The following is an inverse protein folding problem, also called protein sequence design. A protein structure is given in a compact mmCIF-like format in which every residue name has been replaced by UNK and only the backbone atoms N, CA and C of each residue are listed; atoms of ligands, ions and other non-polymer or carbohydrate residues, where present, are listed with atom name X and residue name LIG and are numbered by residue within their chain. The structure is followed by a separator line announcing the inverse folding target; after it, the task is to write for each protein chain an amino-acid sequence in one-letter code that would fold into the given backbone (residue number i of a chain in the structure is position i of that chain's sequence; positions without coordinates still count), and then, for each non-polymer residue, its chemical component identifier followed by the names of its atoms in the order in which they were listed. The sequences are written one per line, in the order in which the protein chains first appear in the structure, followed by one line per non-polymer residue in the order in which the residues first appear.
data_IF_978867662316
#
_entry.id   IF_978867662316
#
_cell.length_a   1.000
_cell.length_b   1.000
_cell.length_c   1.000
_cell.angle_alpha   90.00
_cell.angle_beta   90.00
_cell.angle_gamma   90.00
#
_symmetry.space_group_name_H-M   'P 1'
#
loop_
_entity.id
_entity.type
_entity.pdbx_description
1 polymer ?
2 non-polymer ?
3 non-polymer ?
4 water ?
#
# COMPACT_ATOMS: atom_id res chain seq x y z
N UNK A 5 7.98 16.91 3.71
CA UNK A 5 7.04 16.66 2.61
C UNK A 5 7.21 17.65 1.43
N UNK A 6 8.38 18.31 1.32
CA UNK A 6 8.66 19.25 0.21
C UNK A 6 8.84 18.47 -1.09
N UNK A 7 8.20 18.93 -2.18
CA UNK A 7 8.27 18.23 -3.46
C UNK A 7 9.29 18.83 -4.40
N UNK A 8 9.83 18.02 -5.31
CA UNK A 8 10.71 18.52 -6.35
C UNK A 8 9.83 19.06 -7.50
N UNK A 9 10.45 19.71 -8.48
CA UNK A 9 9.74 20.31 -9.62
C UNK A 9 8.88 19.31 -10.41
N UNK A 10 9.46 18.13 -10.77
CA UNK A 10 8.80 17.05 -11.51
C UNK A 10 7.57 16.53 -10.77
N UNK A 11 7.66 16.36 -9.44
CA UNK A 11 6.56 15.92 -8.60
C UNK A 11 5.46 16.97 -8.53
N UNK A 12 5.83 18.25 -8.35
CA UNK A 12 4.89 19.38 -8.25
C UNK A 12 4.01 19.48 -9.51
N UNK A 13 4.63 19.28 -10.67
CA UNK A 13 4.06 19.33 -12.01
C UNK A 13 3.10 18.18 -12.27
N UNK A 14 3.42 16.95 -11.82
CA UNK A 14 2.56 15.78 -12.03
C UNK A 14 1.31 15.91 -11.18
N UNK A 15 1.48 16.47 -9.97
CA UNK A 15 0.38 16.73 -9.04
C UNK A 15 -0.59 17.78 -9.63
N UNK A 16 -0.04 18.82 -10.26
CA UNK A 16 -0.80 19.89 -10.89
C UNK A 16 -1.52 19.35 -12.14
N UNK A 17 -0.83 18.52 -12.97
CA UNK A 17 -1.42 17.91 -14.17
C UNK A 17 -2.60 17.02 -13.81
N UNK A 18 -2.46 16.24 -12.70
CA UNK A 18 -3.52 15.36 -12.20
C UNK A 18 -4.78 16.15 -11.83
N UNK A 19 -4.64 17.20 -11.02
CA UNK A 19 -5.73 18.06 -10.57
C UNK A 19 -6.45 18.77 -11.72
N UNK A 20 -5.68 19.27 -12.70
CA UNK A 20 -6.19 19.94 -13.90
C UNK A 20 -7.03 18.93 -14.70
N UNK A 21 -6.60 17.63 -14.77
CA UNK A 21 -7.34 16.58 -15.46
C UNK A 21 -8.62 16.24 -14.70
N UNK A 22 -8.50 16.10 -13.36
CA UNK A 22 -9.60 15.81 -12.44
C UNK A 22 -10.73 16.87 -12.51
N UNK A 23 -10.38 18.17 -12.55
CA UNK A 23 -11.32 19.29 -12.59
C UNK A 23 -12.23 19.29 -13.82
N UNK A 24 -11.84 18.56 -14.87
CA UNK A 24 -12.61 18.45 -16.11
C UNK A 24 -13.65 17.30 -16.05
N UNK A 25 -13.50 16.37 -15.09
CA UNK A 25 -14.36 15.18 -15.01
C UNK A 25 -15.80 15.49 -14.62
N UNK A 26 -16.00 16.22 -13.53
CA UNK A 26 -17.34 16.51 -13.05
C UNK A 26 -17.90 15.36 -12.24
N UNK A 27 -19.25 15.34 -12.07
CA UNK A 27 -19.91 14.31 -11.29
C UNK A 27 -19.81 12.94 -11.93
N UNK A 28 -19.30 11.95 -11.18
CA UNK A 28 -19.11 10.58 -11.64
C UNK A 28 -20.42 9.85 -11.65
N UNK A 29 -20.77 9.25 -12.79
CA UNK A 29 -22.04 8.52 -12.97
C UNK A 29 -21.78 7.14 -13.52
N UNK A 30 -22.54 6.19 -13.03
CA UNK A 30 -22.41 4.79 -13.40
C UNK A 30 -22.35 4.51 -14.90
N UNK A 31 -23.30 5.07 -15.67
CA UNK A 31 -23.35 4.81 -17.12
C UNK A 31 -22.21 5.52 -17.90
N UNK A 32 -21.37 6.32 -17.23
CA UNK A 32 -20.25 6.96 -17.93
C UNK A 32 -19.00 6.09 -18.01
N UNK A 33 -19.06 4.88 -17.46
CA UNK A 33 -17.92 3.96 -17.41
C UNK A 33 -18.04 2.78 -18.31
N UNK A 34 -16.95 2.47 -18.99
CA UNK A 34 -16.79 1.32 -19.86
C UNK A 34 -15.69 0.41 -19.23
N UNK A 35 -16.02 -0.81 -18.83
CA UNK A 35 -15.04 -1.76 -18.25
C UNK A 35 -14.06 -2.24 -19.34
N UNK A 36 -12.74 -2.08 -19.10
CA UNK A 36 -11.67 -2.52 -20.01
C UNK A 36 -11.20 -3.91 -19.57
N UNK A 37 -10.78 -4.06 -18.31
CA UNK A 37 -10.27 -5.32 -17.74
C UNK A 37 -10.29 -5.30 -16.21
N UNK A 38 -10.02 -6.46 -15.60
CA UNK A 38 -9.93 -6.56 -14.16
C UNK A 38 -8.48 -6.36 -13.76
N UNK A 39 -8.26 -5.60 -12.66
CA UNK A 39 -6.94 -5.28 -12.11
C UNK A 39 -6.60 -6.08 -10.84
N UNK A 40 -7.62 -6.65 -10.21
CA UNK A 40 -7.46 -7.44 -8.99
C UNK A 40 -8.75 -7.55 -8.19
N UNK A 41 -8.75 -8.46 -7.18
CA UNK A 41 -9.90 -8.70 -6.29
C UNK A 41 -9.48 -8.85 -4.82
N UNK A 42 -10.39 -8.48 -3.91
CA UNK A 42 -10.18 -8.55 -2.47
C UNK A 42 -10.84 -9.76 -1.83
N UNK A 44 -12.97 -7.00 0.13
CA UNK A 44 -14.36 -7.32 -0.19
C UNK A 44 -14.90 -6.57 -1.40
N UNK A 45 -14.04 -6.37 -2.39
CA UNK A 45 -14.35 -5.68 -3.64
C UNK A 45 -13.41 -5.98 -4.79
N UNK A 46 -13.92 -5.82 -6.01
CA UNK A 46 -13.16 -6.04 -7.24
C UNK A 46 -12.69 -4.68 -7.81
N UNK A 47 -11.51 -4.65 -8.45
CA UNK A 47 -10.97 -3.45 -9.06
C UNK A 47 -10.91 -3.66 -10.56
N UNK A 48 -11.54 -2.76 -11.32
CA UNK A 48 -11.53 -2.80 -12.76
C UNK A 48 -10.82 -1.60 -13.34
N UNK A 49 -10.14 -1.82 -14.45
CA UNK A 49 -9.57 -0.77 -15.26
C UNK A 49 -10.79 -0.36 -16.14
N UNK A 50 -11.09 0.93 -16.13
CA UNK A 50 -12.27 1.46 -16.81
C UNK A 50 -11.90 2.65 -17.66
N UNK A 51 -12.79 2.96 -18.60
CA UNK A 51 -12.70 4.15 -19.41
C UNK A 51 -13.88 5.02 -18.93
N UNK A 52 -13.60 6.27 -18.55
CA UNK A 52 -14.61 7.26 -18.23
C UNK A 52 -14.84 7.90 -19.63
N UNK A 53 -15.87 7.41 -20.33
CA UNK A 53 -16.20 7.79 -21.71
C UNK A 53 -16.22 9.31 -21.99
N UNK A 54 -16.90 10.16 -21.19
CA UNK A 54 -16.93 11.60 -21.54
C UNK A 54 -15.57 12.30 -21.54
N UNK A 55 -14.78 12.07 -20.49
CA UNK A 55 -13.48 12.71 -20.32
C UNK A 55 -12.39 12.01 -21.08
N UNK A 56 -12.61 10.75 -21.45
CA UNK A 56 -11.63 9.92 -22.13
C UNK A 56 -10.52 9.39 -21.23
N UNK A 57 -10.64 9.61 -19.90
CA UNK A 57 -9.67 9.18 -18.89
C UNK A 57 -9.80 7.70 -18.56
N UNK A 58 -8.66 7.03 -18.39
CA UNK A 58 -8.58 5.64 -17.95
C UNK A 58 -8.48 5.73 -16.40
N UNK A 59 -9.28 4.96 -15.66
CA UNK A 59 -9.27 4.99 -14.20
C UNK A 59 -9.28 3.57 -13.69
N UNK A 60 -9.08 3.41 -12.37
CA UNK A 60 -9.21 2.16 -11.65
C UNK A 60 -10.52 2.32 -10.85
N UNK A 61 -11.48 1.43 -11.06
CA UNK A 61 -12.74 1.51 -10.38
C UNK A 61 -12.90 0.33 -9.44
N UNK A 62 -12.95 0.62 -8.15
CA UNK A 62 -13.14 -0.38 -7.11
C UNK A 62 -14.65 -0.42 -6.79
N UNK A 63 -15.26 -1.60 -6.94
CA UNK A 63 -16.68 -1.82 -6.70
C UNK A 63 -16.87 -2.62 -5.47
N UNK A 64 -17.56 -2.07 -4.48
CA UNK A 64 -17.84 -2.74 -3.21
C UNK A 64 -19.35 -3.04 -3.16
N UNK A 65 -19.74 -4.31 -3.42
CA UNK A 65 -21.15 -4.70 -3.38
C UNK A 65 -21.66 -4.76 -1.94
N UNK A 66 -22.65 -3.91 -1.63
CA UNK A 66 -23.27 -3.77 -0.31
C UNK A 66 -24.76 -3.42 -0.44
N UNK A 67 -25.61 -4.13 0.32
CA UNK A 67 -27.03 -3.85 0.35
C UNK A 67 -27.30 -3.04 1.60
N UNK A 68 -27.49 -1.72 1.41
CA UNK A 68 -27.72 -0.78 2.50
C UNK A 68 -28.74 0.29 2.09
N UNK A 69 -29.51 0.77 3.06
CA UNK A 69 -30.56 1.78 2.89
C UNK A 69 -30.01 3.15 2.40
N UNK A 70 -30.81 4.01 1.69
CA UNK A 70 -30.28 5.29 1.19
C UNK A 70 -29.60 6.19 2.22
N UNK A 71 -30.00 6.04 3.50
CA UNK A 71 -29.49 6.74 4.67
C UNK A 71 -27.99 6.47 4.86
N UNK A 72 -27.61 5.16 4.84
CA UNK A 72 -26.25 4.68 5.03
C UNK A 72 -25.34 5.04 3.84
N UNK A 73 -25.75 4.73 2.59
CA UNK A 73 -24.91 5.00 1.41
C UNK A 73 -24.59 6.49 1.25
N UNK A 74 -25.54 7.40 1.56
CA UNK A 74 -25.31 8.85 1.45
C UNK A 74 -24.29 9.36 2.49
N UNK A 75 -24.23 8.72 3.68
CA UNK A 75 -23.26 9.04 4.72
C UNK A 75 -21.86 8.50 4.34
N UNK A 76 -21.80 7.27 3.75
CA UNK A 76 -20.53 6.68 3.30
C UNK A 76 -19.90 7.62 2.24
N UNK A 77 -20.70 8.01 1.21
CA UNK A 77 -20.26 8.87 0.11
C UNK A 77 -19.72 10.21 0.64
N UNK A 78 -20.43 10.84 1.63
CA UNK A 78 -20.02 12.08 2.30
C UNK A 78 -18.65 11.92 2.96
N UNK A 79 -18.45 10.79 3.68
CA UNK A 79 -17.19 10.45 4.36
C UNK A 79 -16.02 10.24 3.38
N UNK A 80 -16.28 9.65 2.19
CA UNK A 80 -15.21 9.43 1.19
C UNK A 80 -14.76 10.70 0.47
N UNK A 81 -15.53 11.83 0.62
CA UNK A 81 -15.18 13.13 0.00
C UNK A 81 -13.87 13.67 0.57
N UNK A 82 -13.49 13.22 1.77
CA UNK A 82 -12.22 13.50 2.46
C UNK A 82 -11.03 13.12 1.52
N UNK A 83 -11.23 12.10 0.67
CA UNK A 83 -10.21 11.64 -0.28
C UNK A 83 -9.83 12.69 -1.35
N UNK A 84 -10.69 13.71 -1.62
CA UNK A 84 -10.40 14.83 -2.56
C UNK A 84 -9.34 15.79 -1.98
N UNK A 85 -9.14 15.78 -0.65
CA UNK A 85 -8.18 16.63 0.03
C UNK A 85 -6.76 16.02 0.01
N UNK A 86 -6.64 14.68 -0.19
CA UNK A 86 -5.33 14.03 -0.22
C UNK A 86 -4.63 14.29 -1.52
N UNK A 87 -3.62 15.15 -1.50
CA UNK A 87 -2.84 15.49 -2.69
C UNK A 87 -1.35 15.31 -2.41
N UNK A 88 -0.82 14.15 -2.82
CA UNK A 88 0.57 13.78 -2.57
C UNK A 88 1.16 12.87 -3.65
N UNK A 89 2.47 12.98 -3.96
CA UNK A 89 3.08 12.02 -4.91
C UNK A 89 3.04 10.56 -4.43
N UNK A 90 2.80 10.36 -3.12
CA UNK A 90 2.85 9.07 -2.44
C UNK A 90 1.49 8.48 -2.09
N UNK A 91 0.40 9.10 -2.61
CA UNK A 91 -0.98 8.68 -2.37
C UNK A 91 -1.65 8.58 -3.71
N UNK A 92 -2.30 7.43 -4.00
CA UNK A 92 -2.97 7.20 -5.27
C UNK A 92 -4.03 8.29 -5.47
N UNK A 93 -4.06 8.89 -6.65
CA UNK A 93 -5.04 9.92 -7.00
C UNK A 93 -6.46 9.42 -6.91
N UNK A 94 -7.36 10.29 -6.50
CA UNK A 94 -8.76 9.95 -6.32
C UNK A 94 -9.61 10.81 -7.25
N UNK A 95 -10.57 10.20 -7.96
CA UNK A 95 -11.47 10.94 -8.83
C UNK A 95 -12.81 11.21 -8.15
N UNK A 96 -13.34 10.22 -7.46
CA UNK A 96 -14.63 10.35 -6.80
C UNK A 96 -15.24 9.04 -6.38
N UNK A 97 -16.31 9.16 -5.59
CA UNK A 97 -17.10 8.04 -5.05
C UNK A 97 -18.59 8.24 -5.29
N UNK A 98 -19.30 7.17 -5.64
CA UNK A 98 -20.74 7.18 -5.87
C UNK A 98 -21.32 5.81 -5.57
N UNK A 99 -22.66 5.75 -5.48
CA UNK A 99 -23.38 4.50 -5.26
C UNK A 99 -24.23 4.24 -6.49
N UNK A 100 -24.32 2.96 -6.92
CA UNK A 100 -25.15 2.53 -8.03
C UNK A 100 -25.50 1.06 -7.94
N UNK A 101 -26.81 0.76 -8.03
CA UNK A 101 -27.46 -0.56 -8.04
C UNK A 101 -26.74 -1.61 -7.17
N UNK A 102 -26.73 -1.35 -5.87
CA UNK A 102 -26.16 -2.24 -4.87
C UNK A 102 -24.67 -2.17 -4.66
N UNK A 103 -23.96 -1.17 -5.22
CA UNK A 103 -22.52 -1.10 -5.01
C UNK A 103 -21.93 0.31 -5.00
N UNK A 104 -20.94 0.50 -4.10
CA UNK A 104 -20.19 1.74 -3.96
C UNK A 104 -19.02 1.64 -4.96
N UNK A 105 -18.79 2.70 -5.73
CA UNK A 105 -17.65 2.78 -6.63
C UNK A 105 -16.66 3.81 -6.11
N UNK A 106 -15.38 3.43 -6.05
CA UNK A 106 -14.33 4.37 -5.67
C UNK A 106 -13.46 4.44 -6.88
N UNK A 107 -13.36 5.62 -7.47
CA UNK A 107 -12.61 5.80 -8.71
C UNK A 107 -11.30 6.46 -8.44
N UNK A 108 -10.26 5.80 -8.88
CA UNK A 108 -8.89 6.24 -8.59
C UNK A 108 -8.04 6.32 -9.82
N UNK A 109 -6.86 6.91 -9.65
CA UNK A 109 -5.82 6.95 -10.65
C UNK A 109 -5.43 5.47 -10.95
N UNK A 110 -5.29 5.15 -12.26
CA UNK A 110 -4.88 3.81 -12.71
C UNK A 110 -3.35 3.79 -12.65
N UNK A 111 -2.77 2.80 -11.96
CA UNK A 111 -1.32 2.61 -11.78
C UNK A 111 -0.96 1.39 -12.64
N UNK A 112 -0.29 1.61 -13.75
CA UNK A 112 -0.07 0.56 -14.75
C UNK A 112 0.88 -0.60 -14.30
N UNK A 113 1.61 -0.41 -13.19
CA UNK A 113 2.48 -1.47 -12.65
C UNK A 113 1.74 -2.39 -11.70
N UNK A 114 0.49 -2.04 -11.36
CA UNK A 114 -0.37 -2.77 -10.42
C UNK A 114 0.13 -2.66 -8.98
N UNK A 115 -0.18 -3.63 -8.14
CA UNK A 115 0.28 -3.62 -6.75
C UNK A 115 1.56 -4.44 -6.52
N UNK A 116 2.23 -4.25 -5.37
CA UNK A 116 3.49 -4.96 -5.11
C UNK A 116 3.29 -6.43 -4.81
N UNK A 117 2.06 -6.88 -4.42
CA UNK A 117 1.83 -8.32 -4.28
C UNK A 117 1.90 -8.97 -5.68
N UNK A 118 1.38 -8.28 -6.72
CA UNK A 118 1.41 -8.76 -8.13
C UNK A 118 2.80 -8.66 -8.69
N UNK A 119 3.51 -7.58 -8.36
CA UNK A 119 4.89 -7.43 -8.84
C UNK A 119 5.77 -8.50 -8.21
N UNK A 120 5.60 -8.76 -6.90
CA UNK A 120 6.38 -9.79 -6.21
C UNK A 120 6.15 -11.20 -6.81
N UNK A 121 4.88 -11.53 -7.12
CA UNK A 121 4.49 -12.81 -7.74
C UNK A 121 5.29 -13.04 -9.03
N UNK A 122 5.42 -11.99 -9.87
CA UNK A 122 6.14 -11.98 -11.13
C UNK A 122 7.64 -12.04 -10.90
N UNK A 123 8.19 -11.13 -10.07
CA UNK A 123 9.62 -11.01 -9.81
C UNK A 123 10.25 -12.19 -9.07
N UNK A 124 9.50 -12.85 -8.19
CA UNK A 124 10.03 -13.90 -7.32
C UNK A 124 10.48 -13.25 -6.03
N UNK A 125 11.44 -12.31 -6.10
CA UNK A 125 11.84 -11.46 -4.96
C UNK A 125 12.27 -10.08 -5.47
N UNK A 126 12.13 -9.05 -4.62
CA UNK A 126 12.44 -7.70 -5.02
C UNK A 126 13.81 -7.27 -4.49
N UNK A 127 14.72 -6.72 -5.35
CA UNK A 127 16.08 -6.38 -4.84
C UNK A 127 16.07 -5.29 -3.75
N UNK A 128 17.03 -5.38 -2.84
CA UNK A 128 17.17 -4.45 -1.72
C UNK A 128 17.18 -2.98 -2.13
N UNK A 129 17.88 -2.62 -3.21
CA UNK A 129 17.90 -1.21 -3.71
C UNK A 129 16.52 -0.77 -4.16
N UNK A 130 15.72 -1.70 -4.74
CA UNK A 130 14.35 -1.37 -5.14
C UNK A 130 13.48 -1.19 -3.87
N UNK A 131 13.72 -2.00 -2.83
CA UNK A 131 12.95 -1.87 -1.58
C UNK A 131 13.30 -0.60 -0.82
N UNK A 132 14.46 -0.03 -1.09
CA UNK A 132 14.89 1.25 -0.55
C UNK A 132 14.00 2.36 -1.06
N UNK A 133 13.69 2.38 -2.35
CA UNK A 133 12.76 3.37 -2.90
C UNK A 133 11.35 3.10 -2.41
N UNK A 134 10.94 1.81 -2.31
CA UNK A 134 9.60 1.48 -1.81
C UNK A 134 9.46 2.02 -0.35
N UNK A 135 10.47 1.81 0.50
CA UNK A 135 10.46 2.26 1.91
C UNK A 135 10.32 3.76 2.00
N UNK A 136 11.09 4.52 1.18
CA UNK A 136 11.02 5.98 1.19
C UNK A 136 9.58 6.42 0.86
N UNK A 137 8.95 5.83 -0.19
CA UNK A 137 7.59 6.21 -0.59
C UNK A 137 6.55 5.89 0.48
N UNK A 138 6.67 4.72 1.12
CA UNK A 138 5.75 4.34 2.17
C UNK A 138 5.91 5.30 3.36
N UNK A 139 7.16 5.57 3.80
CA UNK A 139 7.38 6.49 4.94
C UNK A 139 6.78 7.86 4.65
N UNK A 140 7.05 8.40 3.45
CA UNK A 140 6.57 9.72 3.01
C UNK A 140 5.07 9.76 2.88
N UNK A 141 4.47 8.67 2.41
CA UNK A 141 3.02 8.50 2.31
C UNK A 141 2.35 8.54 3.66
N UNK A 142 2.90 7.80 4.63
CA UNK A 142 2.39 7.72 6.02
C UNK A 142 2.59 9.06 6.74
N UNK A 143 3.73 9.73 6.50
CA UNK A 143 4.05 11.05 7.06
C UNK A 143 3.02 12.06 6.52
N UNK A 144 2.72 12.03 5.21
CA UNK A 144 1.74 12.93 4.62
C UNK A 144 0.36 12.78 5.25
N UNK A 145 -0.11 11.52 5.36
CA UNK A 145 -1.42 11.21 5.93
C UNK A 145 -1.57 11.68 7.38
N UNK A 146 -0.52 11.44 8.18
CA UNK A 146 -0.49 11.83 9.58
C UNK A 146 -0.39 13.37 9.73
N UNK A 147 0.54 14.00 9.01
CA UNK A 147 0.79 15.44 9.13
C UNK A 147 -0.25 16.38 8.51
N UNK A 148 -0.80 16.02 7.33
CA UNK A 148 -1.76 16.91 6.65
C UNK A 148 -3.22 16.56 6.89
N UNK A 149 -3.50 15.36 7.38
CA UNK A 149 -4.89 14.92 7.57
C UNK A 149 -5.16 14.23 8.89
N UNK A 150 -4.13 14.08 9.72
CA UNK A 150 -4.16 13.43 11.05
C UNK A 150 -4.89 12.08 11.01
N UNK A 151 -4.50 11.24 10.05
CA UNK A 151 -5.06 9.90 9.88
C UNK A 151 -3.95 8.87 9.69
N UNK A 152 -4.22 7.64 10.09
CA UNK A 152 -3.23 6.59 9.92
C UNK A 152 -3.71 5.66 8.82
N UNK A 153 -2.79 4.96 8.18
CA UNK A 153 -3.20 4.10 7.08
C UNK A 153 -4.12 2.98 7.57
N UNK A 154 -3.65 2.19 8.55
CA UNK A 154 -4.34 1.05 9.16
C UNK A 154 -4.26 -0.23 8.34
N UNK A 155 -3.86 -0.18 7.05
CA UNK A 155 -3.84 -1.40 6.25
C UNK A 155 -2.65 -1.45 5.28
N UNK A 156 -1.45 -1.27 5.81
CA UNK A 156 -0.25 -1.35 5.02
C UNK A 156 0.01 -2.83 4.74
N UNK A 157 0.19 -3.17 3.45
CA UNK A 157 0.50 -4.51 2.97
C UNK A 157 0.89 -4.42 1.48
N UNK A 158 1.59 -5.40 0.91
CA UNK A 158 2.04 -5.27 -0.50
C UNK A 158 0.91 -4.98 -1.51
N UNK A 159 -0.28 -5.52 -1.28
CA UNK A 159 -1.39 -5.26 -2.19
C UNK A 159 -1.95 -3.82 -2.09
N UNK A 160 -1.53 -3.03 -1.06
CA UNK A 160 -1.97 -1.63 -0.90
C UNK A 160 -0.90 -0.64 -1.29
N UNK A 161 0.17 -1.14 -1.91
CA UNK A 161 1.27 -0.33 -2.44
C UNK A 161 1.23 -0.51 -3.95
N UNK A 162 0.99 0.59 -4.68
CA UNK A 162 0.83 0.56 -6.14
C UNK A 162 1.98 1.20 -6.80
N UNK A 163 2.34 0.72 -8.00
CA UNK A 163 3.52 1.24 -8.71
C UNK A 163 3.19 1.51 -10.16
N UNK A 164 3.97 2.34 -10.83
CA UNK A 164 3.70 2.62 -12.23
C UNK A 164 5.02 2.76 -13.03
N UNK A 165 4.89 2.83 -14.36
CA UNK A 165 5.98 2.91 -15.33
C UNK A 165 6.71 4.24 -15.34
N UNK A 166 6.22 5.25 -14.59
CA UNK A 166 6.91 6.54 -14.39
C UNK A 166 7.80 6.45 -13.11
N UNK A 167 7.87 5.26 -12.51
CA UNK A 167 8.66 5.01 -11.31
C UNK A 167 8.02 5.48 -10.01
N UNK A 168 6.72 5.78 -10.02
CA UNK A 168 5.98 6.24 -8.83
C UNK A 168 5.49 5.05 -7.99
N UNK A 169 5.48 5.24 -6.68
CA UNK A 169 5.10 4.27 -5.65
C UNK A 169 4.14 4.99 -4.73
N UNK A 170 2.92 4.48 -4.62
CA UNK A 170 1.87 5.18 -3.88
C UNK A 170 1.06 4.25 -3.02
N UNK A 171 0.54 4.76 -1.89
CA UNK A 171 -0.35 3.98 -1.02
C UNK A 171 -1.82 4.15 -1.43
N UNK A 172 -2.61 3.11 -1.24
CA UNK A 172 -4.05 3.18 -1.49
C UNK A 172 -4.76 2.47 -0.34
N UNK A 173 -6.10 2.51 -0.31
CA UNK A 173 -7.00 1.84 0.64
C UNK A 173 -6.70 2.13 2.14
N UNK A 174 -6.58 3.40 2.50
CA UNK A 174 -6.48 3.81 3.91
C UNK A 174 -7.93 4.20 4.27
N UNK A 175 -8.47 3.55 5.30
CA UNK A 175 -9.85 3.74 5.76
C UNK A 175 -10.11 5.19 6.13
N UNK A 176 -11.14 5.80 5.53
CA UNK A 176 -11.46 7.21 5.75
C UNK A 176 -12.92 7.38 6.20
N UNK A 177 -13.73 6.34 5.96
CA UNK A 177 -15.14 6.24 6.31
C UNK A 177 -15.35 5.17 7.38
N UNK A 178 -15.85 5.60 8.55
CA UNK A 178 -16.17 4.71 9.65
C UNK A 178 -17.34 3.82 9.29
N UNK A 179 -18.37 4.41 8.63
CA UNK A 179 -19.57 3.72 8.18
C UNK A 179 -19.33 2.64 7.11
N UNK A 180 -18.37 2.88 6.17
CA UNK A 180 -18.02 1.89 5.13
C UNK A 180 -17.43 0.63 5.78
N UNK A 181 -16.58 0.80 6.82
CA UNK A 181 -15.99 -0.32 7.55
C UNK A 181 -17.09 -1.05 8.34
N UNK A 182 -17.91 -0.29 9.13
CA UNK A 182 -19.03 -0.81 9.93
C UNK A 182 -20.01 -1.66 9.11
N UNK A 183 -20.36 -1.18 7.90
CA UNK A 183 -21.26 -1.86 6.97
C UNK A 183 -20.62 -3.07 6.27
N UNK A 184 -19.33 -3.32 6.54
CA UNK A 184 -18.59 -4.46 5.99
C UNK A 184 -18.32 -5.56 7.03
N UNK A 185 -18.28 -5.19 8.33
CA UNK A 185 -18.05 -6.12 9.44
N UNK A 189 -13.42 -7.87 4.15
CA UNK A 189 -12.88 -8.61 5.29
C UNK A 189 -11.43 -9.11 4.99
N UNK A 190 -10.53 -8.14 4.71
CA UNK A 190 -9.13 -8.33 4.36
C UNK A 190 -8.28 -9.06 5.39
N UNK A 191 -7.12 -9.60 4.96
CA UNK A 191 -6.23 -10.34 5.86
C UNK A 191 -5.75 -9.51 7.07
N UNK A 192 -5.52 -10.20 8.19
CA UNK A 192 -4.99 -9.62 9.43
C UNK A 192 -3.52 -10.02 9.59
N UNK A 193 -2.98 -10.71 8.59
CA UNK A 193 -1.61 -11.26 8.61
C UNK A 193 -0.49 -10.20 8.61
N UNK A 194 -0.81 -8.91 8.37
CA UNK A 194 0.19 -7.83 8.42
C UNK A 194 -0.04 -6.94 9.61
N UNK A 195 -1.00 -7.29 10.49
CA UNK A 195 -1.30 -6.48 11.67
C UNK A 195 -0.28 -6.65 12.77
N UNK A 196 0.06 -5.53 13.41
CA UNK A 196 1.05 -5.49 14.49
C UNK A 196 0.62 -6.33 15.69
N UNK A 197 1.56 -6.82 16.53
CA UNK A 197 1.16 -7.59 17.73
C UNK A 197 0.20 -6.83 18.64
N UNK A 198 0.41 -5.50 18.81
CA UNK A 198 -0.40 -4.64 19.70
C UNK A 198 -1.85 -4.49 19.19
N UNK A 199 -2.06 -4.44 17.85
CA UNK A 199 -3.42 -4.40 17.25
C UNK A 199 -4.10 -5.73 17.40
N UNK A 200 -3.35 -6.86 17.25
CA UNK A 200 -3.90 -8.21 17.43
C UNK A 200 -4.26 -8.52 18.91
N UNK A 201 -3.66 -7.78 19.86
CA UNK A 201 -3.90 -7.92 21.30
C UNK A 201 -4.93 -6.88 21.76
N UNK A 202 -5.50 -6.11 20.83
CA UNK A 202 -6.48 -5.06 21.08
C UNK A 202 -5.97 -3.82 21.80
N UNK A 203 -4.68 -3.84 22.22
CA UNK A 203 -4.01 -2.78 22.99
C UNK A 203 -3.75 -1.48 22.17
N UNK A 204 -3.02 -0.50 22.77
CA UNK A 204 -2.71 0.82 22.22
C UNK A 204 -2.04 0.76 20.84
N UNK A 205 -2.70 1.37 19.82
CA UNK A 205 -2.17 1.37 18.45
C UNK A 205 -2.25 2.76 17.78
N UNK A 206 -1.08 3.23 17.29
CA UNK A 206 -0.90 4.50 16.59
C UNK A 206 -0.30 4.21 15.22
N UNK A 207 0.43 5.19 14.64
CA UNK A 207 1.11 5.04 13.34
C UNK A 207 2.23 3.97 13.46
N UNK A 208 2.60 3.61 14.70
CA UNK A 208 3.59 2.59 14.99
C UNK A 208 3.15 1.24 14.44
N UNK A 209 1.81 0.98 14.42
CA UNK A 209 1.29 -0.28 13.89
C UNK A 209 1.44 -0.38 12.36
N UNK A 210 1.43 0.77 11.64
CA UNK A 210 1.65 0.87 10.19
C UNK A 210 3.15 0.58 9.85
N UNK A 211 4.06 0.97 10.76
CA UNK A 211 5.51 0.78 10.64
C UNK A 211 5.83 -0.70 10.74
N UNK A 212 5.10 -1.41 11.61
CA UNK A 212 5.27 -2.85 11.77
C UNK A 212 4.85 -3.50 10.44
N UNK A 213 3.67 -3.11 9.89
CA UNK A 213 3.12 -3.67 8.63
C UNK A 213 4.06 -3.44 7.45
N UNK A 214 4.71 -2.26 7.41
CA UNK A 214 5.70 -1.91 6.41
C UNK A 214 6.91 -2.84 6.55
N UNK A 215 7.42 -3.00 7.78
CA UNK A 215 8.56 -3.88 8.07
C UNK A 215 8.34 -5.30 7.58
N UNK A 216 7.14 -5.82 7.85
CA UNK A 216 6.73 -7.17 7.49
C UNK A 216 6.59 -7.32 5.96
N UNK A 217 6.01 -6.33 5.30
CA UNK A 217 5.85 -6.29 3.84
C UNK A 217 7.20 -6.28 3.18
N UNK A 218 8.16 -5.49 3.72
CA UNK A 218 9.51 -5.41 3.18
C UNK A 218 10.23 -6.75 3.27
N UNK A 219 10.11 -7.47 4.40
CA UNK A 219 10.74 -8.82 4.56
C UNK A 219 10.11 -9.79 3.55
N UNK A 220 8.79 -9.77 3.41
CA UNK A 220 8.15 -10.66 2.45
C UNK A 220 8.67 -10.41 1.03
N UNK A 221 8.76 -9.13 0.63
CA UNK A 221 9.23 -8.78 -0.73
C UNK A 221 10.69 -9.09 -0.96
N UNK A 222 11.51 -8.96 0.09
CA UNK A 222 12.95 -9.24 -0.01
C UNK A 222 13.21 -10.73 -0.15
N UNK A 223 12.45 -11.58 0.58
CA UNK A 223 12.74 -13.02 0.56
C UNK A 223 11.84 -13.76 -0.44
N UNK A 224 10.70 -13.17 -0.81
CA UNK A 224 9.81 -13.76 -1.81
C UNK A 224 8.79 -14.70 -1.21
N UNK A 225 8.54 -14.58 0.08
CA UNK A 225 7.64 -15.46 0.81
C UNK A 225 7.10 -14.72 2.05
N UNK A 226 5.79 -14.92 2.41
CA UNK A 226 5.23 -14.36 3.66
C UNK A 226 6.14 -14.88 4.79
N UNK A 227 6.75 -14.01 5.62
CA UNK A 227 7.87 -14.47 6.46
C UNK A 227 7.56 -15.20 7.77
N UNK A 228 6.28 -15.47 8.05
CA UNK A 228 5.86 -16.17 9.27
C UNK A 228 5.20 -17.51 8.87
N UNK A 229 5.64 -18.66 9.42
CA UNK A 229 6.73 -18.83 10.39
C UNK A 229 8.06 -18.69 9.66
N UNK A 230 9.21 -18.46 10.35
CA UNK A 230 10.48 -18.32 9.62
C UNK A 230 10.87 -19.52 8.76
N UNK A 231 11.57 -19.30 7.61
CA UNK A 231 11.99 -20.44 6.80
C UNK A 231 13.13 -21.20 7.46
N UNK A 232 13.11 -22.53 7.31
CA UNK A 232 14.12 -23.44 7.87
C UNK A 232 15.48 -23.29 7.15
N UNK A 233 16.46 -24.16 7.51
CA UNK A 233 17.80 -24.17 6.90
C UNK A 233 17.75 -24.55 5.41
N UNK A 234 16.94 -25.58 5.08
CA UNK A 234 16.76 -26.09 3.70
C UNK A 234 15.93 -25.15 2.80
N UNK A 235 14.96 -24.43 3.39
CA UNK A 235 14.09 -23.47 2.68
C UNK A 235 14.87 -22.23 2.25
N UNK A 236 15.94 -21.87 3.02
CA UNK A 236 16.81 -20.73 2.73
C UNK A 236 17.78 -21.08 1.60
N UNK A 237 18.30 -22.34 1.58
CA UNK A 237 19.21 -22.87 0.55
C UNK A 237 18.50 -22.93 -0.80
N UNK A 238 17.19 -23.17 -0.78
CA UNK A 238 16.30 -23.22 -1.95
C UNK A 238 16.19 -21.81 -2.54
N UNK A 239 16.07 -20.79 -1.65
CA UNK A 239 15.88 -19.38 -1.95
C UNK A 239 17.11 -18.67 -2.51
N UNK A 240 18.22 -18.63 -1.75
CA UNK A 240 19.44 -17.88 -2.10
C UNK A 240 20.66 -18.74 -2.44
N UNK A 241 20.55 -20.06 -2.28
CA UNK A 241 21.63 -21.01 -2.56
C UNK A 241 22.78 -20.95 -1.58
N UNK A 242 22.48 -20.62 -0.29
CA UNK A 242 23.47 -20.53 0.79
N UNK A 272 1.03 -27.12 7.36
CA UNK A 272 0.69 -25.71 7.07
C UNK A 272 0.12 -24.94 8.26
N UNK A 273 0.19 -23.58 8.19
CA UNK A 273 -0.31 -22.72 9.25
C UNK A 273 -1.62 -22.01 8.91
N UNK A 274 -2.64 -22.26 9.74
CA UNK A 274 -3.96 -21.65 9.63
C UNK A 274 -3.84 -20.19 10.10
N UNK A 275 -4.72 -19.31 9.60
CA UNK A 275 -4.71 -17.87 9.93
C UNK A 275 -4.69 -17.63 11.45
N UNK A 276 -5.46 -18.40 12.24
CA UNK A 276 -5.49 -18.23 13.71
C UNK A 276 -4.17 -18.62 14.39
N UNK A 277 -3.44 -19.62 13.83
CA UNK A 277 -2.14 -20.07 14.34
C UNK A 277 -1.10 -19.00 14.04
N UNK A 278 -1.20 -18.41 12.85
CA UNK A 278 -0.34 -17.34 12.36
C UNK A 278 -0.45 -16.09 13.28
N UNK A 279 -1.68 -15.68 13.62
CA UNK A 279 -1.92 -14.51 14.47
C UNK A 279 -1.39 -14.74 15.90
N UNK A 280 -1.53 -15.95 16.40
CA UNK A 280 -0.99 -16.31 17.71
C UNK A 280 0.54 -16.26 17.67
N UNK A 281 1.15 -16.81 16.59
CA UNK A 281 2.61 -16.77 16.35
C UNK A 281 3.12 -15.33 16.40
N UNK A 282 2.44 -14.38 15.69
CA UNK A 282 2.80 -12.95 15.66
C UNK A 282 2.87 -12.33 17.06
N UNK A 283 1.83 -12.57 17.86
CA UNK A 283 1.74 -12.04 19.23
C UNK A 283 2.76 -12.71 20.17
N UNK A 284 2.96 -14.02 20.04
CA UNK A 284 3.78 -14.73 21.02
C UNK A 284 5.23 -15.03 20.67
N UNK A 285 5.61 -15.02 19.40
CA UNK A 285 6.97 -15.39 19.00
C UNK A 285 7.85 -14.22 18.62
N UNK A 286 9.21 -14.37 18.62
CA UNK A 286 10.05 -13.23 18.19
C UNK A 286 9.70 -12.78 16.76
N UNK A 287 9.88 -11.49 16.45
CA UNK A 287 9.51 -11.02 15.11
C UNK A 287 10.35 -11.64 13.97
N UNK A 288 9.84 -11.64 12.72
CA UNK A 288 10.67 -12.14 11.62
C UNK A 288 11.86 -11.23 11.38
N UNK A 289 12.86 -11.73 10.66
CA UNK A 289 14.04 -10.96 10.32
C UNK A 289 14.55 -11.40 8.97
N UNK A 290 15.38 -10.57 8.33
CA UNK A 290 15.97 -10.98 7.06
C UNK A 290 17.07 -12.01 7.30
N UNK A 291 17.34 -12.93 6.35
CA UNK A 291 18.54 -13.79 6.51
C UNK A 291 19.80 -12.92 6.40
N UNK A 292 20.84 -13.28 7.15
CA UNK A 292 22.09 -12.55 7.12
C UNK A 292 22.92 -13.11 5.99
N UNK A 293 23.91 -12.34 5.56
CA UNK A 293 24.80 -12.76 4.47
C UNK A 293 24.29 -12.52 3.07
N UNK A 294 23.03 -12.13 2.93
CA UNK A 294 22.31 -11.87 1.66
C UNK A 294 21.98 -10.37 1.51
N UNK A 295 21.66 -9.72 2.63
CA UNK A 295 21.25 -8.31 2.60
C UNK A 295 22.23 -7.45 3.33
N UNK A 296 22.27 -6.14 3.05
CA UNK A 296 23.16 -5.25 3.76
C UNK A 296 22.72 -5.18 5.23
N UNK A 297 23.65 -4.87 6.12
CA UNK A 297 23.37 -4.73 7.56
C UNK A 297 22.51 -3.52 7.82
N UNK A 298 22.61 -2.46 6.99
CA UNK A 298 21.73 -1.27 7.13
C UNK A 298 20.29 -1.66 6.81
N UNK A 299 20.08 -2.52 5.80
CA UNK A 299 18.71 -2.98 5.46
C UNK A 299 18.18 -3.86 6.56
N UNK A 300 18.99 -4.83 7.02
CA UNK A 300 18.62 -5.68 8.15
C UNK A 300 18.31 -4.86 9.41
N UNK A 301 19.10 -3.83 9.69
CA UNK A 301 18.86 -3.00 10.88
C UNK A 301 17.55 -2.20 10.73
N UNK A 302 17.29 -1.70 9.51
CA UNK A 302 16.08 -0.95 9.18
C UNK A 302 14.81 -1.76 9.48
N UNK A 303 14.70 -2.99 8.93
CA UNK A 303 13.55 -3.87 9.13
C UNK A 303 13.44 -4.29 10.60
N UNK A 304 14.57 -4.57 11.30
CA UNK A 304 14.55 -4.92 12.73
C UNK A 304 13.93 -3.80 13.54
N UNK A 305 14.25 -2.52 13.23
CA UNK A 305 13.69 -1.38 13.97
C UNK A 305 12.16 -1.16 13.71
N UNK A 306 11.66 -1.66 12.55
CA UNK A 306 10.24 -1.60 12.18
C UNK A 306 9.51 -2.73 12.91
N UNK A 307 10.20 -3.84 13.09
CA UNK A 307 9.56 -5.06 13.62
C UNK A 307 9.78 -5.31 15.14
N UNK A 308 10.27 -4.33 15.90
CA UNK A 308 10.38 -4.44 17.37
C UNK A 308 8.91 -4.60 17.88
N UNK A 309 8.61 -5.73 18.57
CA UNK A 309 7.24 -6.04 19.10
C UNK A 309 6.64 -4.90 19.91
N UNK A 310 7.46 -4.28 20.80
CA UNK A 310 7.06 -3.17 21.65
C UNK A 310 6.93 -1.89 20.84
N UNK A 311 5.70 -1.31 20.71
CA UNK A 311 5.52 -0.12 19.85
C UNK A 311 6.30 1.11 20.28
N UNK A 312 6.61 1.23 21.60
CA UNK A 312 7.38 2.34 22.18
C UNK A 312 8.84 2.26 21.74
N UNK A 313 9.41 1.04 21.74
CA UNK A 313 10.79 0.82 21.31
C UNK A 313 10.94 0.90 19.76
N UNK A 314 9.87 0.52 19.00
CA UNK A 314 9.82 0.52 17.55
C UNK A 314 10.12 1.92 17.03
N UNK A 315 10.90 2.03 15.94
CA UNK A 315 11.21 3.34 15.38
C UNK A 315 9.95 4.06 14.94
N UNK A 316 9.97 5.39 14.92
CA UNK A 316 8.84 6.17 14.48
C UNK A 316 9.17 6.72 13.11
N UNK A 317 8.22 7.39 12.47
CA UNK A 317 8.40 7.94 11.12
C UNK A 317 9.57 8.89 11.00
N UNK A 318 9.75 9.78 12.01
CA UNK A 318 10.83 10.76 12.09
C UNK A 318 12.21 10.07 12.08
N UNK A 319 12.35 9.03 12.88
CA UNK A 319 13.58 8.26 13.04
C UNK A 319 13.87 7.43 11.79
N UNK A 320 12.82 6.85 11.17
CA UNK A 320 12.97 6.06 9.94
C UNK A 320 13.45 6.91 8.78
N UNK A 321 12.96 8.15 8.66
CA UNK A 321 13.35 9.11 7.62
C UNK A 321 14.85 9.43 7.58
N UNK A 322 15.52 9.37 8.75
CA UNK A 322 16.96 9.61 8.89
C UNK A 322 17.75 8.29 9.17
N UNK A 323 17.11 7.13 9.02
CA UNK A 323 17.83 5.87 9.24
C UNK A 323 18.87 5.73 8.13
N UNK A 324 20.02 5.13 8.45
CA UNK A 324 21.13 4.88 7.51
C UNK A 324 20.65 4.26 6.19
N UNK A 325 19.72 3.30 6.24
CA UNK A 325 19.23 2.64 5.02
C UNK A 325 18.46 3.63 4.12
N UNK A 326 17.70 4.55 4.74
CA UNK A 326 16.91 5.54 4.02
C UNK A 326 17.79 6.62 3.39
N UNK A 327 18.74 7.18 4.16
CA UNK A 327 19.69 8.17 3.65
C UNK A 327 20.47 7.58 2.46
N UNK A 328 20.99 6.35 2.62
CA UNK A 328 21.71 5.65 1.54
C UNK A 328 20.79 5.43 0.30
N UNK A 329 19.56 4.94 0.51
CA UNK A 329 18.63 4.70 -0.62
C UNK A 329 18.28 6.00 -1.34
N UNK A 330 18.09 7.11 -0.59
CA UNK A 330 17.78 8.43 -1.15
C UNK A 330 18.91 8.95 -2.06
N UNK A 331 20.18 8.78 -1.64
CA UNK A 331 21.38 9.18 -2.40
C UNK A 331 21.61 8.26 -3.62
N UNK A 332 21.12 7.00 -3.56
CA UNK A 332 21.26 6.06 -4.68
C UNK A 332 20.37 6.53 -5.83
N UNK A 333 20.86 6.42 -7.04
CA UNK A 333 19.99 6.83 -8.13
C UNK A 333 19.59 5.53 -8.77
N UNK A 334 18.43 5.02 -8.32
CA UNK A 334 17.96 3.71 -8.72
C UNK A 334 16.87 3.84 -9.77
N UNK A 335 17.05 3.11 -10.88
CA UNK A 335 16.07 3.16 -11.96
C UNK A 335 14.95 2.18 -11.67
N UNK A 336 14.01 2.63 -10.84
CA UNK A 336 12.87 1.83 -10.45
C UNK A 336 11.98 1.54 -11.66
N UNK A 337 11.62 2.56 -12.45
CA UNK A 337 10.77 2.37 -13.64
C UNK A 337 11.38 1.35 -14.60
N UNK A 338 12.69 1.47 -14.83
CA UNK A 338 13.49 0.56 -15.66
C UNK A 338 13.39 -0.87 -15.16
N UNK A 339 13.69 -1.08 -13.85
CA UNK A 339 13.61 -2.40 -13.23
C UNK A 339 12.20 -2.95 -13.36
N UNK A 340 11.18 -2.11 -13.05
CA UNK A 340 9.80 -2.53 -13.06
C UNK A 340 9.31 -3.00 -14.44
N UNK A 341 9.57 -2.23 -15.48
CA UNK A 341 9.13 -2.54 -16.85
C UNK A 341 9.75 -3.84 -17.37
N UNK A 342 11.04 -4.05 -17.10
CA UNK A 342 11.80 -5.28 -17.41
C UNK A 342 11.23 -6.51 -16.67
N UNK A 343 10.92 -6.37 -15.38
CA UNK A 343 10.44 -7.46 -14.54
C UNK A 343 9.03 -7.95 -14.86
N UNK A 344 8.10 -7.03 -15.08
CA UNK A 344 6.72 -7.43 -15.29
C UNK A 344 6.34 -7.45 -16.79
N UNK A 345 7.31 -7.19 -17.66
CA UNK A 345 7.11 -7.16 -19.12
C UNK A 345 6.24 -6.01 -19.59
N UNK A 346 6.29 -4.86 -18.90
CA UNK A 346 5.50 -3.70 -19.27
C UNK A 346 6.15 -2.97 -20.46
N UNK A 347 5.45 -2.97 -21.61
CA UNK A 347 5.93 -2.33 -22.85
#
# INVERSE_FOLDING_TARGET
GLEELELDEQQRKRLEAFLTQKQKVGELKDDDFEKISELGAGNGGVVFKVSHKPSGLVMARKLIHLEIKPAIRNQIIRELQVLHECNSPYIVGFYGAFYSDGEISICMEHMDGGSLDQVLKKAGRIPEQILGKVSIAVIKGLTYLREKHKIMHRDVKPSNILVNSRGEIKLCDFGVSGQLIDSMANSFVGTRSYMSPERLQGTHYSVQSDIWSMGLSLVEMAVGRYPIPPPDAKELELMFGCQVEGDAAETPPRPRTPGRPLNNKGMDSRPPMAIFELLDYIVNEPPPKLPSGVFSLEFQDFVNKCLIKNPAERADLKQLMVHAFIKRSDAEEVDFAGWLCSTIGLNQ
#
